data_IF_422559882992
#
_entry.id   IF_422559882992
#
_cell.length_a   1.000
_cell.length_b   1.000
_cell.length_c   1.000
_cell.angle_alpha   90.00
_cell.angle_beta   90.00
_cell.angle_gamma   90.00
#
_symmetry.space_group_name_H-M   'P 1'
#
loop_
_entity.id
_entity.type
_entity.pdbx_description
1 polymer ?
#
# COMPACT_ATOMS: atom_id res chain seq x y z
N UNK A 1 -17.72 -36.67 17.93
CA UNK A 1 -16.01 -36.86 17.31
C UNK A 1 -16.07 -36.64 15.56
N UNK A 2 -15.54 -35.35 15.55
CA UNK A 2 -15.73 -34.74 13.71
C UNK A 2 -14.62 -34.86 13.21
N UNK A 3 -14.96 -35.77 12.01
CA UNK A 3 -14.08 -36.46 10.78
C UNK A 3 -14.15 -35.16 10.08
N UNK A 4 -13.50 -34.61 9.42
CA UNK A 4 -13.19 -33.56 8.69
C UNK A 4 -13.03 -34.53 7.36
N UNK A 5 -13.83 -34.13 6.12
CA UNK A 5 -13.17 -35.29 5.01
C UNK A 5 -12.23 -34.98 4.24
N UNK A 6 -11.19 -35.71 4.42
CA UNK A 6 -10.36 -36.21 4.14
C UNK A 6 -9.94 -34.92 2.79
N UNK A 7 -11.13 -34.76 1.79
CA UNK A 7 -11.33 -34.13 0.70
C UNK A 7 -11.02 -32.14 0.92
N UNK A 8 -11.75 -31.91 2.19
CA UNK A 8 -11.48 -30.65 2.91
C UNK A 8 -10.58 -30.39 3.21
N UNK A 9 -9.67 -31.45 3.31
CA UNK A 9 -8.16 -31.00 3.78
C UNK A 9 -7.01 -31.03 2.90
N UNK A 10 -7.41 -32.12 1.84
CA UNK A 10 -6.73 -31.68 0.45
C UNK A 10 -6.86 -30.35 -0.24
N UNK A 11 -8.04 -29.84 -0.65
CA UNK A 11 -8.69 -28.53 -1.16
C UNK A 11 -8.23 -27.41 -0.31
N UNK A 12 -8.13 -27.32 0.80
CA UNK A 12 -7.37 -26.43 1.93
C UNK A 12 -5.77 -26.40 1.77
N UNK A 13 -5.12 -27.41 1.41
CA UNK A 13 -3.35 -28.04 1.45
C UNK A 13 -3.66 -27.28 0.20
N UNK A 14 -4.30 -27.88 -0.80
CA UNK A 14 -3.85 -27.43 -2.25
C UNK A 14 -4.13 -25.87 -2.66
N UNK A 15 -4.63 -25.04 -1.98
CA UNK A 15 -5.53 -23.87 -2.02
C UNK A 15 -3.91 -22.98 -1.33
N UNK A 16 -3.79 -23.51 -0.29
CA UNK A 16 -2.66 -22.92 0.49
C UNK A 16 -1.22 -22.67 -0.25
N UNK A 17 -1.14 -24.37 -1.24
CA UNK A 17 -0.03 -24.19 -1.79
C UNK A 17 0.03 -23.23 -2.77
N UNK A 18 -0.83 -23.23 -3.72
CA UNK A 18 -1.14 -22.41 -4.53
C UNK A 18 -0.97 -20.80 -4.05
N UNK A 19 -1.45 -20.36 -2.86
CA UNK A 19 -1.78 -19.10 -2.46
C UNK A 19 -0.21 -18.67 -2.25
N UNK A 20 0.60 -19.19 -1.48
CA UNK A 20 2.18 -19.29 -1.52
C UNK A 20 2.92 -19.35 -2.78
N UNK A 21 2.72 -19.97 -3.82
CA UNK A 21 3.26 -19.86 -5.32
C UNK A 21 3.14 -18.12 -6.09
N UNK A 22 1.66 -17.90 -5.95
CA UNK A 22 1.21 -16.28 -6.59
C UNK A 22 1.93 -15.31 -5.80
N UNK A 23 1.96 -15.48 -4.62
CA UNK A 23 2.42 -14.55 -3.05
C UNK A 23 4.14 -14.97 -3.60
N UNK A 24 4.85 -15.51 -3.61
CA UNK A 24 6.14 -15.74 -3.88
C UNK A 24 6.32 -15.22 -5.55
N UNK A 25 5.69 -15.32 -6.69
CA UNK A 25 5.35 -14.79 -8.51
C UNK A 25 5.10 -13.31 -7.58
N UNK A 26 4.44 -12.72 -7.30
CA UNK A 26 4.10 -11.30 -6.79
C UNK A 26 5.30 -10.28 -6.34
N UNK A 27 5.90 -10.91 -5.13
CA UNK A 27 6.91 -10.63 -5.03
C UNK A 27 8.59 -10.07 -5.75
N UNK A 28 8.56 -11.44 -6.60
CA UNK A 28 9.28 -11.23 -7.51
C UNK A 28 9.20 -10.70 -8.55
N UNK A 29 7.89 -10.37 -9.31
CA UNK A 29 7.37 -9.30 -9.76
C UNK A 29 7.62 -7.62 -9.49
N UNK A 30 7.48 -7.59 -8.34
CA UNK A 30 7.08 -6.27 -6.97
C UNK A 30 8.91 -5.70 -7.09
N UNK A 31 9.52 -7.02 -7.02
CA UNK A 31 11.20 -6.57 -6.75
C UNK A 31 11.74 -6.12 -8.12
N UNK A 32 11.28 -6.50 -9.24
CA UNK A 32 11.58 -6.21 -10.92
C UNK A 32 11.05 -4.81 -10.69
N UNK A 33 9.94 -4.19 -10.52
CA UNK A 33 8.97 -3.24 -11.05
C UNK A 33 10.18 -2.34 -10.17
N UNK A 34 10.51 -2.70 -8.65
CA UNK A 34 10.93 -1.91 -7.91
C UNK A 34 12.35 -1.40 -8.66
N UNK A 35 13.16 -2.24 -9.58
CA UNK A 35 14.32 -1.94 -9.92
C UNK A 35 13.90 -0.90 -11.42
N UNK A 36 12.75 -1.09 -11.98
CA UNK A 36 12.20 -0.01 -13.02
C UNK A 36 11.84 1.43 -11.95
N UNK A 37 11.25 1.16 -10.94
CA UNK A 37 10.59 2.38 -10.19
C UNK A 37 12.22 3.21 -10.14
N UNK A 38 13.28 3.10 -9.37
CA UNK A 38 14.47 3.31 -9.24
C UNK A 38 14.78 4.20 -10.38
N UNK A 39 15.26 4.03 -11.34
CA UNK A 39 15.30 4.30 -12.88
C UNK A 39 14.68 5.73 -13.00
N UNK A 40 13.36 5.82 -12.32
CA UNK A 40 12.47 6.86 -12.84
C UNK A 40 12.56 7.75 -11.51
N UNK A 41 13.26 7.69 -10.39
CA UNK A 41 13.39 8.74 -9.26
C UNK A 41 14.60 9.53 -9.69
N UNK A 42 14.25 11.00 -9.73
CA UNK A 42 15.34 11.74 -10.20
C UNK A 42 15.33 12.89 -8.71
N UNK A 43 16.43 13.56 -8.79
CA UNK A 43 16.34 14.69 -7.96
C UNK A 43 17.22 14.31 -6.38
N UNK A 44 17.72 12.73 -6.01
CA UNK A 44 18.47 11.74 -5.46
C UNK A 44 19.79 11.87 -6.27
N UNK A 45 21.03 11.74 -5.75
CA UNK A 45 22.23 11.49 -6.25
C UNK A 45 22.43 10.32 -6.21
N UNK A 46 22.69 10.05 -4.73
CA UNK A 46 22.95 8.77 -4.03
C UNK A 46 21.76 7.08 -4.37
N UNK A 47 22.01 6.50 -5.63
CA UNK A 47 21.41 5.38 -5.89
C UNK A 47 21.25 4.54 -4.95
N UNK A 48 21.63 3.79 -4.11
CA UNK A 48 21.16 3.55 -2.31
C UNK A 48 20.20 4.24 -2.11
N UNK A 49 20.19 5.62 -2.07
CA UNK A 49 18.66 6.49 -1.57
C UNK A 49 17.67 6.32 -2.33
N UNK A 50 17.86 6.45 -3.38
CA UNK A 50 16.82 6.32 -4.85
C UNK A 50 16.03 5.01 -4.43
N UNK A 51 17.29 3.69 -4.13
CA UNK A 51 16.40 2.33 -3.46
C UNK A 51 15.75 2.37 -2.81
N UNK A 52 16.10 3.31 -1.64
CA UNK A 52 15.26 3.01 -0.36
C UNK A 52 14.30 3.69 -0.43
N UNK A 53 14.38 4.85 -1.08
CA UNK A 53 13.14 5.84 -1.54
C UNK A 53 11.87 4.72 -2.09
N UNK A 54 12.65 4.64 -3.33
CA UNK A 54 11.35 3.55 -4.08
C UNK A 54 10.61 2.21 -3.29
N UNK A 55 11.78 1.40 -2.56
CA UNK A 55 10.95 1.15 -1.37
C UNK A 55 10.05 1.29 -0.35
N UNK A 56 9.94 2.57 0.31
CA UNK A 56 9.32 2.98 1.67
C UNK A 56 8.10 3.59 0.02
N UNK A 57 8.39 4.32 -1.02
CA UNK A 57 7.13 4.66 -1.56
C UNK A 57 6.49 3.33 -2.38
N UNK A 58 6.62 2.22 -2.51
CA UNK A 58 5.89 1.10 -3.00
C UNK A 58 5.05 0.35 -2.18
N UNK A 59 5.75 0.33 -1.01
CA UNK A 59 5.37 -0.34 -0.02
C UNK A 59 4.16 0.36 0.54
N UNK A 60 4.22 1.41 0.71
CA UNK A 60 2.73 2.58 0.65
C UNK A 60 2.08 2.84 -0.11
N UNK A 61 2.35 2.57 -1.15
CA UNK A 61 1.21 2.48 -2.16
C UNK A 61 0.49 1.03 -1.95
N UNK A 62 1.44 0.26 -1.75
CA UNK A 62 0.52 -1.38 -1.74
C UNK A 62 0.07 -1.45 -0.71
N UNK A 63 0.25 -0.60 0.61
CA UNK A 63 -0.66 -0.96 1.90
C UNK A 63 -1.95 0.10 1.12
N UNK A 64 -1.52 1.23 1.18
CA UNK A 64 -3.42 1.88 -0.05
C UNK A 64 -3.74 0.98 -0.92
N UNK A 65 -3.57 0.40 -1.71
CA UNK A 65 -4.28 -0.50 -3.01
C UNK A 65 -4.62 -1.51 -1.78
N UNK A 66 -4.21 -1.90 -0.71
CA UNK A 66 -4.84 -2.89 0.08
C UNK A 66 -6.03 -2.10 0.94
N UNK A 67 -6.08 -1.17 1.29
CA UNK A 67 -7.15 -0.22 1.58
C UNK A 67 -8.13 0.17 0.63
N UNK A 68 -8.00 0.29 -0.68
CA UNK A 68 -9.21 0.48 -1.66
C UNK A 68 -10.03 -0.76 -2.13
N UNK A 69 -9.01 -2.12 -1.87
CA UNK A 69 -9.31 -3.19 -2.08
C UNK A 69 -10.82 -3.68 -1.12
N UNK A 70 -10.53 -2.85 0.49
CA UNK A 70 -11.36 -3.28 1.52
C UNK A 70 -12.47 -1.78 1.49
N UNK A 71 -12.19 -1.07 0.60
CA UNK A 71 -13.58 -0.06 0.65
C UNK A 71 -13.12 0.93 1.71
N UNK A 72 -11.94 0.68 1.99
CA UNK A 72 -11.72 1.96 3.36
C UNK A 72 -11.14 3.35 2.91
N UNK A 73 -11.31 3.37 1.77
CA UNK A 73 -10.70 4.99 1.04
C UNK A 73 -12.03 5.53 0.05
N UNK A 74 -12.40 7.10 0.70
CA UNK A 74 -12.75 8.25 0.09
C UNK A 74 -14.59 7.39 -0.27
N UNK A 75 -14.81 7.18 0.59
CA UNK A 75 -16.57 6.41 0.22
C UNK A 75 -16.84 5.07 -0.26
N UNK A 76 -15.48 4.54 -0.21
CA UNK A 76 -15.44 2.87 -0.55
C UNK A 76 -15.00 3.01 -2.00
N UNK A 77 -14.07 3.96 -2.78
CA UNK A 77 -13.62 4.30 -4.03
C UNK A 77 -12.46 3.13 -4.06
N UNK A 78 -12.88 1.63 -4.98
CA UNK A 78 -12.15 0.40 -5.30
C UNK A 78 -10.80 0.94 -6.40
N UNK A 79 -11.14 1.74 -6.96
CA UNK A 79 -10.19 2.19 -7.88
C UNK A 79 -9.40 3.66 -7.23
N UNK A 80 -9.32 4.26 -6.48
CA UNK A 80 -8.82 5.35 -5.88
C UNK A 80 -7.57 5.68 -6.00
N UNK A 81 -6.65 4.90 -5.75
CA UNK A 81 -5.04 5.25 -6.83
C UNK A 81 -5.53 5.37 -8.10
N UNK A 82 -6.18 5.01 -9.02
CA UNK A 82 -6.47 4.94 -10.20
C UNK A 82 -7.22 6.40 -10.54
N UNK A 83 -7.93 6.79 -9.78
CA UNK A 83 -8.62 7.36 -10.41
C UNK A 83 -8.28 9.28 -9.74
N UNK A 84 -7.11 8.79 -8.51
CA UNK A 84 -6.19 10.14 -7.75
C UNK A 84 -5.00 10.43 -9.35
N UNK A 85 -4.50 9.33 -9.56
CA UNK A 85 -3.71 9.53 -11.08
C UNK A 85 -4.39 9.48 -12.15
N UNK A 86 -5.57 9.52 -12.79
CA UNK A 86 -5.77 10.28 -13.49
C UNK A 86 -6.39 11.79 -13.45
N UNK A 87 -6.87 11.88 -12.04
CA UNK A 87 -6.89 12.98 -11.79
C UNK A 87 -6.17 14.34 -11.68
N UNK A 88 -4.59 13.69 -11.04
CA UNK A 88 -3.52 14.36 -11.18
C UNK A 88 -3.18 14.75 -13.00
N UNK A 89 -3.36 13.74 -13.62
CA UNK A 89 -2.33 13.99 -14.99
C UNK A 89 -3.55 14.96 -15.52
N UNK A 90 -4.70 15.33 -15.25
CA UNK A 90 -5.73 16.32 -15.54
C UNK A 90 -5.72 18.09 -14.93
N UNK A 91 -4.40 17.81 -13.68
CA UNK A 91 -4.22 19.16 -12.99
C UNK A 91 -2.68 19.77 -13.91
N UNK A 92 -1.94 18.64 -14.13
CA UNK A 92 -0.57 18.99 -15.21
C UNK A 92 -0.46 17.38 -14.87
N UNK A 93 1.54 17.32 -16.03
CA UNK A 93 2.10 16.38 -15.78
C UNK A 93 3.30 16.21 -14.41
N UNK A 94 3.42 14.79 -14.29
CA UNK A 94 4.08 14.62 -12.78
C UNK A 94 3.52 14.87 -11.78
N UNK A 95 2.24 15.27 -11.58
CA UNK A 95 1.69 16.25 -10.14
C UNK A 95 1.20 14.93 -9.04
N UNK A 96 1.16 13.57 -9.03
CA UNK A 96 1.07 12.39 -8.75
C UNK A 96 1.48 12.15 -7.57
N UNK A 97 3.16 12.56 -7.51
CA UNK A 97 3.85 12.35 -6.56
C UNK A 97 3.59 13.71 -5.70
N UNK A 98 4.43 14.85 -6.51
CA UNK A 98 4.51 16.08 -5.77
C UNK A 98 3.53 16.64 -4.64
N UNK A 99 2.01 16.49 -5.06
CA UNK A 99 0.95 17.15 -4.47
C UNK A 99 -0.24 15.79 -3.88
N UNK A 100 -0.71 14.86 -4.80
CA UNK A 100 -1.65 14.21 -4.27
C UNK A 100 -0.54 13.00 -3.36
N UNK A 101 0.33 12.42 -3.36
CA UNK A 101 0.52 11.58 -2.39
C UNK A 101 0.99 11.95 -1.40
N UNK A 102 2.20 13.11 -1.63
CA UNK A 102 2.73 14.05 -0.61
C UNK A 102 1.17 14.65 0.28
N UNK A 103 0.08 15.13 -0.19
CA UNK A 103 -0.89 15.16 1.02
C UNK A 103 -1.51 14.06 1.58
N UNK A 104 -1.49 13.25 0.60
CA UNK A 104 -2.02 11.55 0.93
C UNK A 104 -1.37 10.80 2.35
N UNK A 105 0.03 11.02 2.06
CA UNK A 105 0.41 10.45 3.10
C UNK A 105 0.86 11.21 4.40
N UNK A 106 1.13 12.84 4.81
CA UNK A 106 1.69 13.69 5.21
C UNK A 106 0.26 14.29 5.93
N UNK A 107 -0.52 14.82 5.13
CA UNK A 107 -2.11 15.02 5.59
C UNK A 107 -3.29 14.51 5.86
N UNK A 108 -3.09 13.11 5.01
CA UNK A 108 -4.00 12.12 4.88
C UNK A 108 -4.27 11.49 6.19
N UNK A 109 -3.28 10.12 5.81
CA UNK A 109 -2.83 9.23 6.91
C UNK A 109 -1.95 9.51 7.94
N UNK A 110 -1.45 11.17 8.26
CA UNK A 110 -0.94 11.34 8.97
C UNK A 110 -1.59 12.84 9.81
N UNK A 111 -2.75 13.36 9.81
CA UNK A 111 -3.31 14.04 10.49
C UNK A 111 -4.60 13.44 10.68
N UNK A 112 -5.47 13.24 11.85
CA UNK A 112 -6.72 14.10 12.19
C UNK A 112 -7.60 14.57 11.38
N UNK A 113 -8.72 14.22 10.80
CA UNK A 113 -9.39 15.06 9.86
C UNK A 113 -9.88 16.20 10.20
N UNK A 114 -9.79 16.93 11.29
CA UNK A 114 -10.21 18.02 11.80
C UNK A 114 -9.17 19.15 12.00
N UNK A 115 -7.74 18.43 11.50
CA UNK A 115 -6.69 19.55 11.28
C UNK A 115 -6.43 19.45 9.81
N UNK A 116 -6.62 18.88 9.08
CA UNK A 116 -6.75 18.98 7.61
C UNK A 116 -7.12 20.11 6.73
N UNK A 117 -6.37 21.06 6.47
CA UNK A 117 -6.49 22.23 5.38
C UNK A 117 -8.05 21.63 4.58
N UNK A 118 -8.69 22.38 3.78
CA UNK A 118 -10.35 22.27 3.05
C UNK A 118 -9.51 22.03 1.18
N UNK A 119 -8.29 22.56 1.18
CA UNK A 119 -7.65 22.31 -0.08
C UNK A 119 -7.15 20.37 0.26
N UNK A 120 -6.81 20.66 0.86
CA UNK A 120 -5.87 18.83 0.87
C UNK A 120 -7.82 17.92 0.91
N UNK A 121 -8.44 18.28 1.97
CA UNK A 121 -9.81 17.62 1.72
C UNK A 121 -10.43 17.45 0.46
N UNK A 122 -10.36 18.70 -0.39
CA UNK A 122 -10.61 18.53 -1.77
C UNK A 122 -9.92 17.71 -2.61
N UNK A 123 -8.58 17.60 -2.39
CA UNK A 123 -7.22 17.04 -3.20
C UNK A 123 -7.59 15.07 -2.66
N UNK A 124 -7.87 14.98 -1.28
CA UNK A 124 -7.58 13.59 -1.38
C UNK A 124 -8.73 12.54 -0.62
N UNK A 125 -10.13 13.54 -1.00
CA UNK A 125 -11.39 13.36 -0.25
C UNK A 125 -11.49 12.61 1.29
N UNK A 126 -12.48 11.70 1.38
CA UNK A 126 -12.59 11.30 2.62
C UNK A 126 -11.10 10.11 3.28
N UNK A 127 -10.30 10.22 4.04
CA UNK A 127 -9.25 9.51 4.43
C UNK A 127 -9.22 9.61 5.75
N UNK A 128 -8.95 7.77 6.87
CA UNK A 128 -9.13 7.62 7.59
C UNK A 128 -7.84 8.47 7.84
N UNK A 129 -7.09 8.62 9.57
CA UNK A 129 -6.36 9.03 9.99
C UNK A 129 -5.55 7.67 10.36
N UNK A 130 -4.70 7.49 10.13
CA UNK A 130 -3.33 6.23 10.33
C UNK A 130 -2.06 6.50 11.17
N UNK A 131 -2.43 7.41 12.62
CA UNK A 131 -1.43 7.61 13.64
C UNK A 131 0.32 7.43 13.16
N UNK A 132 0.57 7.83 12.09
CA UNK A 132 2.10 8.29 11.40
C UNK A 132 2.86 6.93 10.56
N UNK A 133 2.73 5.95 11.66
CA UNK A 133 3.80 4.72 10.93
C UNK A 133 4.30 4.49 9.95
N UNK A 134 3.61 4.22 9.04
CA UNK A 134 3.76 3.62 7.67
C UNK A 134 4.54 5.28 6.89
N UNK A 135 3.50 6.16 7.23
CA UNK A 135 3.69 7.07 6.32
C UNK A 135 3.93 8.52 6.96
N UNK A 136 4.41 8.45 8.16
CA UNK A 136 5.84 9.37 8.45
C UNK A 136 6.58 9.74 7.14
N UNK A 137 6.85 11.24 7.49
CA UNK A 137 8.22 11.92 6.40
C UNK A 137 9.69 10.82 6.92
N UNK A 138 10.10 10.01 5.43
CA UNK A 138 11.38 9.33 5.73
C UNK A 138 12.38 10.84 5.42
N UNK A 139 13.48 9.97 6.08
CA UNK A 139 14.43 11.30 6.50
C UNK A 139 15.10 11.90 4.83
N UNK A 140 14.54 10.73 4.00
CA UNK A 140 14.81 11.31 1.88
C UNK A 140 14.24 12.41 1.84
N UNK A 141 13.26 12.29 2.28
CA UNK A 141 11.72 12.89 2.01
C UNK A 141 11.73 14.76 2.85
N UNK A 142 12.24 14.43 3.58
CA UNK A 142 13.15 15.70 4.60
C UNK A 142 13.88 16.02 3.72
N UNK A 143 15.20 15.17 3.52
CA UNK A 143 16.38 16.13 3.17
C UNK A 143 16.12 16.44 1.56
N UNK A 144 15.69 15.78 0.38
CA UNK A 144 15.63 15.45 -0.94
C UNK A 144 14.05 16.28 -1.12
N UNK A 145 13.25 16.52 -0.54
CA UNK A 145 11.74 16.54 -0.89
C UNK A 145 11.24 17.43 -1.96
N UNK A 146 12.04 18.68 -2.32
CA UNK A 146 11.74 19.46 -3.11
C UNK A 146 12.45 19.50 -4.52
N UNK A 147 13.61 18.41 -4.29
CA UNK A 147 14.09 18.40 -5.42
C UNK A 147 13.56 16.33 -5.94
N UNK A 148 13.01 15.40 -5.30
CA UNK A 148 12.48 15.07 -5.71
C UNK A 148 11.58 14.66 -6.73
N UNK A 149 11.97 13.92 -8.08
CA UNK A 149 10.57 13.92 -8.96
C UNK A 149 10.73 12.73 -9.68
N UNK A 150 9.35 12.47 -10.14
CA UNK A 150 8.75 10.94 -10.03
C UNK A 150 8.07 11.22 -11.31
N UNK A 151 7.72 10.34 -12.18
CA UNK A 151 6.54 10.69 -13.20
C UNK A 151 5.86 9.53 -12.97
N UNK A 152 4.36 10.22 -13.33
CA UNK A 152 3.18 9.30 -13.16
C UNK A 152 3.68 8.31 -13.96
N UNK A 153 4.01 8.03 -15.13
CA UNK A 153 4.21 6.48 -15.42
C UNK A 153 4.52 5.18 -14.46
N UNK A 154 5.55 6.02 -13.59
CA UNK A 154 6.18 4.77 -12.49
C UNK A 154 5.06 4.47 -11.97
N UNK A 155 4.24 4.91 -11.38
CA UNK A 155 2.92 4.83 -10.72
C UNK A 155 1.95 3.83 -11.39
N UNK A 156 1.62 4.58 -12.60
CA UNK A 156 0.79 3.81 -13.81
C UNK A 156 1.23 2.09 -13.73
N UNK A 157 2.99 2.22 -13.75
CA UNK A 157 3.21 0.75 -14.20
C UNK A 157 3.36 -0.07 -12.81
N UNK A 158 3.53 0.52 -11.52
CA UNK A 158 3.54 0.18 -10.44
C UNK A 158 1.46 -0.39 -10.25
N UNK A 159 0.68 -0.09 -10.75
CA UNK A 159 -0.45 -0.28 -10.51
C UNK A 159 -0.98 -1.39 -11.71
N UNK A 160 -0.47 -1.45 -12.52
CA UNK A 160 -0.52 -2.00 -13.72
C UNK A 160 -0.32 -3.74 -12.73
N UNK A 161 0.40 -3.88 -12.45
CA UNK A 161 1.08 -4.59 -11.18
C UNK A 161 0.16 -5.14 -10.39
N UNK A 162 -0.26 -4.36 -9.81
CA UNK A 162 -1.35 -4.28 -8.12
C UNK A 162 -2.59 -4.83 -8.85
N UNK A 163 -3.22 -4.18 -9.93
CA UNK A 163 -4.36 -5.08 -10.50
C UNK A 163 -4.46 -6.37 -11.05
N UNK A 164 -3.52 -6.66 -11.66
CA UNK A 164 -3.14 -7.88 -12.17
C UNK A 164 -3.00 -9.19 -11.07
N UNK A 165 -3.15 -8.98 -9.63
CA UNK A 165 -3.42 -9.61 -8.78
C UNK A 165 -4.77 -9.39 -8.25
N UNK A 166 -5.40 -10.41 -7.32
CA UNK A 166 -6.64 -10.04 -6.76
C UNK A 166 -5.71 -10.01 -4.88
N UNK A 167 -7.02 -9.14 -4.26
CA UNK A 167 -6.32 -8.89 -3.08
C UNK A 167 -7.61 -9.41 -1.90
N UNK A 168 -7.71 -10.49 -1.81
CA UNK A 168 -9.03 -11.57 -1.13
C UNK A 168 -8.17 -11.83 0.41
N UNK A 169 -8.91 -11.51 1.28
CA UNK A 169 -8.49 -11.90 2.52
C UNK A 169 -9.21 -12.65 3.41
N UNK A 170 -10.21 -12.99 2.34
CA UNK A 170 -11.68 -14.51 2.99
C UNK A 170 -11.14 -15.23 2.63
N UNK A 171 -11.03 -16.37 4.22
CA UNK A 171 -11.22 -17.99 3.82
C UNK A 171 -12.33 -18.54 3.20
N UNK A 172 -12.78 -18.20 1.76
CA UNK A 172 -13.83 -18.77 1.55
C UNK A 172 -13.43 -19.77 0.43
N UNK A 173 -13.63 -20.85 0.30
CA UNK A 173 -13.45 -21.89 -0.70
C UNK A 173 -13.90 -21.14 -1.78
N UNK A 174 -12.93 -21.36 -3.01
CA UNK A 174 -13.54 -21.08 -4.10
C UNK A 174 -12.50 -19.44 -4.91
N UNK A 175 -11.88 -19.80 -4.20
CA UNK A 175 -10.36 -17.87 -4.85
C UNK A 175 -10.31 -18.25 -6.35
N UNK A 176 -10.05 -17.37 -7.28
CA UNK A 176 -9.24 -17.21 -8.33
C UNK A 176 -7.66 -17.59 -8.09
N UNK A 177 -7.16 -17.64 -9.17
CA UNK A 177 -5.99 -18.42 -9.46
C UNK A 177 -4.60 -17.08 -8.80
N UNK A 178 -5.31 -16.33 -8.91
CA UNK A 178 -4.26 -15.37 -8.77
C UNK A 178 -3.98 -14.48 -7.17
N UNK A 179 -4.38 -14.76 -5.95
CA UNK A 179 -4.89 -13.88 -4.83
C UNK A 179 -3.41 -13.83 -3.92
N UNK A 180 -3.40 -12.97 -3.43
CA UNK A 180 -2.52 -12.33 -2.36
C UNK A 180 -3.65 -12.30 -0.73
N UNK A 181 -2.15 -12.87 0.07
CA UNK A 181 -3.11 -13.15 2.02
C UNK A 181 -2.76 -12.15 2.16
N UNK A 182 -3.21 -11.71 3.39
CA UNK A 182 -2.75 -11.00 4.61
C UNK A 182 -1.70 -11.28 4.98
N UNK A 183 -0.87 -12.00 4.89
CA UNK A 183 0.23 -12.28 5.23
C UNK A 183 0.87 -11.19 4.47
N UNK A 184 0.63 -11.24 3.73
CA UNK A 184 1.60 -9.92 2.71
C UNK A 184 2.16 -8.79 3.67
N UNK A 185 0.66 -8.48 3.90
CA UNK A 185 0.91 -7.01 5.00
C UNK A 185 1.34 -7.52 6.57
N UNK A 186 0.98 -8.67 6.95
CA UNK A 186 1.94 -8.64 8.09
C UNK A 186 3.66 -8.78 7.53
N UNK A 187 3.76 -9.10 6.63
CA UNK A 187 5.52 -8.86 6.14
C UNK A 187 5.60 -7.60 5.98
N UNK A 188 4.71 -6.75 5.45
CA UNK A 188 4.94 -5.39 5.25
C UNK A 188 5.12 -4.56 6.81
N UNK A 189 4.01 -4.83 7.79
CA UNK A 189 4.23 -4.33 9.12
C UNK A 189 5.15 -4.80 9.87
N UNK A 190 5.66 -6.38 9.61
CA UNK A 190 6.58 -6.90 10.24
C UNK A 190 7.74 -6.38 9.65
N UNK A 191 8.17 -5.67 8.49
CA UNK A 191 9.24 -5.42 8.00
C UNK A 191 9.55 -3.73 8.17
N UNK A 192 8.33 -2.93 7.96
CA UNK A 192 8.47 -1.71 8.22
C UNK A 192 8.31 -1.05 9.28
N UNK A 193 7.52 -1.93 10.28
CA UNK A 193 6.83 -1.58 11.32
C UNK A 193 8.08 -1.58 12.33
N UNK A 194 8.22 -2.81 12.49
CA UNK A 194 9.15 -3.66 13.57
C UNK A 194 10.47 -3.37 13.68
N UNK A 195 11.14 -2.60 12.24
CA UNK A 195 12.29 -2.43 12.15
C UNK A 195 12.90 -1.32 12.93
N UNK A 196 13.52 -1.40 14.57
CA UNK A 196 14.01 -0.33 15.18
C UNK A 196 15.24 0.75 14.47
N UNK A 197 15.00 0.71 13.29
CA UNK A 197 16.15 1.93 12.54
C UNK A 197 15.20 3.21 12.50
N UNK A 198 13.73 2.88 12.75
CA UNK A 198 12.88 4.55 12.70
C UNK A 198 12.38 4.93 13.79
N UNK A 199 12.99 4.82 15.17
CA UNK A 199 12.41 5.69 16.56
C UNK A 199 11.36 5.40 17.22
N UNK A 200 10.39 5.23 16.51
CA UNK A 200 9.47 5.40 17.05
C UNK A 200 8.47 4.25 17.40
N UNK A 201 8.19 3.71 18.72
CA UNK A 201 7.60 2.58 19.33
C UNK A 201 6.22 2.71 18.93
N UNK A 202 5.67 1.91 18.02
CA UNK A 202 4.68 1.60 17.26
C UNK A 202 3.71 0.60 18.30
N UNK A 203 2.87 0.51 19.20
CA UNK A 203 1.97 -0.43 19.42
C UNK A 203 1.01 -0.79 18.55
N UNK A 204 1.02 -1.99 18.43
CA UNK A 204 0.21 -3.44 17.66
C UNK A 204 -1.37 -3.09 17.67
N UNK A 205 -1.97 -2.62 18.75
CA UNK A 205 -3.38 -2.33 18.96
C UNK A 205 -3.77 -1.77 17.56
N UNK A 206 -3.86 -0.87 17.22
CA UNK A 206 -4.25 0.56 16.63
C UNK A 206 -4.63 -0.27 15.08
N UNK A 207 -4.03 -0.81 14.56
CA UNK A 207 -4.37 -1.13 12.58
C UNK A 207 -4.84 -2.26 13.36
N UNK A 208 -4.09 -3.24 13.94
CA UNK A 208 -5.01 -4.45 14.17
C UNK A 208 -6.56 -4.21 14.97
N UNK A 209 -6.90 -3.04 16.04
CA UNK A 209 -7.95 -3.06 16.11
C UNK A 209 -8.89 -2.23 14.98
N UNK A 210 -8.31 -1.23 14.71
CA UNK A 210 -9.00 -0.67 13.36
C UNK A 210 -9.56 -1.82 12.23
N UNK A 211 -8.68 -2.72 11.90
CA UNK A 211 -8.85 -3.52 10.73
C UNK A 211 -9.80 -5.04 11.71
N UNK A 212 -9.93 -5.06 12.68
CA UNK A 212 -10.80 -5.94 13.51
C UNK A 212 -12.35 -5.26 13.55
N UNK A 213 -12.34 -3.95 13.75
CA UNK A 213 -13.57 -3.63 14.21
C UNK A 213 -13.92 -3.16 12.70
N UNK A 214 -13.86 -3.01 11.68
CA UNK A 214 -14.45 -3.13 10.45
C UNK A 214 -14.42 -4.18 9.45
N UNK A 215 -13.81 -5.13 10.12
CA UNK A 215 -13.63 -6.81 9.28
C UNK A 215 -15.13 -7.66 10.16
N UNK A 216 -14.96 -7.32 11.43
CA UNK A 216 -16.06 -8.42 12.24
C UNK A 216 -17.20 -7.43 12.62
N UNK A 217 -17.42 -6.14 11.97
CA UNK A 217 -19.13 -5.85 11.83
C UNK A 217 -19.09 -6.10 10.78
N UNK A 218 -19.72 -7.25 9.86
CA UNK A 218 -20.45 -7.74 8.64
C UNK A 218 -21.37 -9.05 9.45
#
# INVERSE_FOLDING_TARGET
>A
QGEFPLSQLVERLTAALDIEKVTKKFFKEFAQKRTEFVELIDGIPNEHERRWLASVLMNRLMFIWFLQCKLLLDKGNSRYLLDQLAASGRRGQDLFYSEFLQALFFEGFAKPAYERSAATQALIGDIVFLNGGLFLQHSLELEYGASIRIPDKAFANLFKLFGSYSWHLDDTPGGQDNEINPDVLGYIFEKYINQKAFGAYYTRPEITEYLSERTIHR
#
